data_IF_517871777202
#
_entry.id   IF_517871777202
#
_cell.length_a   1.000
_cell.length_b   1.000
_cell.length_c   1.000
_cell.angle_alpha   90.00
_cell.angle_beta   90.00
_cell.angle_gamma   90.00
#
_symmetry.space_group_name_H-M   'P 1'
#
loop_
_entity.id
_entity.type
_entity.pdbx_description
1 polymer ?
#
# COMPACT_ATOMS: atom_id res chain seq x y z
N UNK A 1 8.42 -4.79 -6.73
CA UNK A 1 9.20 -3.97 -5.64
C UNK A 1 9.84 -4.83 -5.28
N UNK A 2 11.95 -4.11 -5.05
CA UNK A 2 12.46 -5.22 -4.54
C UNK A 2 13.48 -4.02 -3.58
N UNK A 3 13.48 -3.62 -2.70
CA UNK A 3 14.66 -2.81 -2.29
C UNK A 3 14.01 -2.17 -0.75
N UNK A 4 14.71 -1.47 0.06
CA UNK A 4 14.07 -0.36 1.06
C UNK A 4 14.23 0.80 1.48
N UNK A 5 14.07 1.65 -0.18
CA UNK A 5 14.27 2.75 -0.54
C UNK A 5 13.00 3.11 -1.55
N UNK A 6 11.83 2.10 -0.71
CA UNK A 6 10.69 2.52 -1.45
C UNK A 6 9.16 3.52 -1.30
N UNK A 7 9.43 4.77 -1.63
CA UNK A 7 8.57 5.99 -1.06
C UNK A 7 7.15 5.34 -1.23
N UNK A 8 6.50 5.66 -0.13
CA UNK A 8 5.06 5.35 -0.30
C UNK A 8 4.10 6.45 0.69
N UNK A 9 3.06 6.87 -0.02
CA UNK A 9 2.47 8.11 0.44
C UNK A 9 1.29 7.59 1.22
N UNK A 10 0.59 8.00 2.62
CA UNK A 10 -0.38 7.51 3.20
C UNK A 10 -1.44 8.64 2.70
N UNK A 11 -2.30 8.22 1.89
CA UNK A 11 -3.42 9.30 1.27
C UNK A 11 -4.13 9.96 2.32
N UNK A 12 -4.71 9.08 3.62
CA UNK A 12 -5.45 10.30 4.50
C UNK A 12 -4.57 11.14 4.92
N UNK A 13 -3.46 10.87 5.28
CA UNK A 13 -2.15 12.39 6.11
C UNK A 13 -1.44 13.03 5.03
N UNK A 14 -1.49 12.51 3.85
CA UNK A 14 -0.38 13.03 2.68
C UNK A 14 1.11 12.62 2.90
N UNK A 15 1.76 11.93 4.34
CA UNK A 15 2.64 11.69 4.42
C UNK A 15 3.42 10.65 3.58
N UNK A 16 4.48 10.88 3.74
CA UNK A 16 5.66 9.91 3.14
C UNK A 16 6.25 9.03 4.09
N UNK A 17 6.42 7.48 3.99
CA UNK A 17 7.54 6.49 4.21
C UNK A 17 8.56 6.39 3.27
N UNK A 18 9.58 5.95 3.74
CA UNK A 18 10.41 5.07 3.21
C UNK A 18 10.44 3.37 3.65
N UNK A 19 9.73 2.51 2.52
CA UNK A 19 9.49 1.23 2.98
C UNK A 19 10.18 0.20 2.31
N UNK A 20 10.60 -0.97 2.93
CA UNK A 20 11.00 -2.41 2.40
C UNK A 20 9.82 -3.17 1.49
N UNK A 21 10.64 -3.43 0.18
CA UNK A 21 9.53 -3.90 -0.22
C UNK A 21 10.22 -5.48 -1.04
N UNK A 22 9.51 -6.56 -1.58
CA UNK A 22 9.83 -7.67 -1.89
C UNK A 22 8.86 -8.18 -2.47
N UNK A 23 7.82 -7.58 -3.40
CA UNK A 23 6.77 -8.32 -3.91
C UNK A 23 6.85 -8.24 -5.60
N UNK A 24 6.28 -9.37 -6.44
CA UNK A 24 6.36 -9.00 -7.73
C UNK A 24 4.93 -9.25 -8.60
N UNK A 25 3.64 -8.89 -7.63
CA UNK A 25 2.45 -8.95 -7.66
C UNK A 25 1.86 -7.40 -7.43
N UNK A 26 0.83 -6.98 -8.00
CA UNK A 26 -0.13 -5.65 -7.08
C UNK A 26 -1.27 -6.13 -6.73
N UNK A 27 -2.26 -5.53 -6.34
CA UNK A 27 -3.40 -5.64 -6.08
C UNK A 27 -3.70 -4.46 -7.28
N UNK A 28 -4.90 -4.99 -8.29
CA UNK A 28 -5.81 -4.52 -9.42
C UNK A 28 -6.37 -3.32 -8.82
N UNK A 29 -6.21 -2.16 -8.77
CA UNK A 29 -7.40 -1.22 -8.53
C UNK A 29 -8.50 -1.34 -9.09
N UNK A 30 -8.63 -1.63 -10.55
CA UNK A 30 -10.25 -1.66 -11.24
C UNK A 30 -10.75 -3.03 -10.88
N UNK A 31 -10.22 -4.13 -9.92
CA UNK A 31 -10.52 -5.05 -9.22
C UNK A 31 -11.35 -4.67 -8.43
N UNK A 32 -11.02 -3.90 -7.46
CA UNK A 32 -10.91 -3.36 -6.06
C UNK A 32 -12.66 -3.42 -5.64
N UNK A 33 -12.92 -4.18 -4.60
CA UNK A 33 -14.50 -4.22 -4.63
C UNK A 33 -14.89 -2.86 -3.45
N UNK A 34 -16.20 -2.39 -3.66
CA UNK A 34 -16.50 -0.90 -3.04
C UNK A 34 -16.01 -0.93 -1.33
N UNK A 35 -16.57 -2.49 -0.70
CA UNK A 35 -16.05 -2.26 0.59
C UNK A 35 -14.80 -2.48 1.36
N UNK A 36 -13.49 -1.95 0.03
CA UNK A 36 -12.33 -1.53 0.33
C UNK A 36 -11.88 -0.13 -0.26
N UNK A 37 -11.21 0.13 0.78
CA UNK A 37 -10.43 1.91 0.08
C UNK A 37 -8.89 1.55 0.02
N UNK A 38 -8.55 2.57 -0.84
CA UNK A 38 -7.00 2.44 -1.01
C UNK A 38 -6.57 3.51 0.08
N UNK A 39 -5.26 3.15 1.10
CA UNK A 39 -4.94 3.86 2.49
C UNK A 39 -3.54 4.38 1.61
N UNK A 40 -2.73 3.33 0.92
CA UNK A 40 -1.30 3.94 0.85
C UNK A 40 -0.98 3.59 -1.02
N UNK A 41 -0.22 4.62 -1.44
CA UNK A 41 0.48 4.32 -2.78
C UNK A 41 1.88 4.75 -2.53
N UNK A 42 2.48 3.82 -3.81
CA UNK A 42 3.79 3.97 -4.23
C UNK A 42 3.80 4.99 -5.41
N UNK A 43 4.57 6.17 -4.64
CA UNK A 43 5.03 7.51 -5.60
C UNK A 43 5.77 6.86 -6.60
N UNK A 44 6.55 6.03 -6.43
CA UNK A 44 7.31 5.57 -7.99
C UNK A 44 6.34 5.34 -9.20
N UNK A 45 5.46 4.83 -8.99
CA UNK A 45 4.82 4.07 -9.92
C UNK A 45 3.08 4.25 -9.81
N UNK A 46 2.28 4.43 -8.26
CA UNK A 46 0.83 5.03 -8.06
C UNK A 46 0.35 3.55 -7.89
N UNK A 47 0.93 2.54 -7.56
CA UNK A 47 0.44 1.12 -7.50
C UNK A 47 -0.14 0.98 -6.04
N UNK A 48 -1.06 0.62 -5.50
CA UNK A 48 -1.67 0.57 -4.36
C UNK A 48 -0.67 -0.54 -3.76
N UNK A 49 -0.18 0.20 -2.33
CA UNK A 49 0.65 -0.21 -1.46
C UNK A 49 -0.29 -0.50 0.21
N UNK A 50 -1.45 -0.20 0.25
CA UNK A 50 -2.25 -0.19 1.33
C UNK A 50 -3.83 -0.52 1.03
N UNK A 51 -4.73 -1.03 1.78
CA UNK A 51 -6.16 -1.17 1.62
C UNK A 51 -6.92 -1.15 2.97
N UNK A 52 -7.90 -0.91 3.22
CA UNK A 52 -8.75 -0.71 4.01
C UNK A 52 -9.89 -1.45 3.98
N UNK A 53 -10.61 -2.33 4.88
CA UNK A 53 -12.02 -2.64 4.89
C UNK A 53 -12.53 -1.11 5.68
N UNK A 54 -13.80 -0.81 4.76
CA UNK A 54 -14.86 0.69 5.26
C UNK A 54 -15.28 0.61 6.60
N UNK A 55 -15.47 -1.01 7.06
CA UNK A 55 -16.72 -1.29 7.70
C UNK A 55 -15.80 -1.67 8.99
N UNK A 56 -15.13 -3.10 8.90
CA UNK A 56 -14.32 -4.33 9.99
C UNK A 56 -13.35 -3.69 9.97
N UNK A 57 -12.35 -4.09 11.49
CA UNK A 57 -11.06 -3.92 11.91
C UNK A 57 -10.53 -5.23 10.79
N UNK A 58 -10.04 -4.54 9.60
CA UNK A 58 -9.61 -5.41 8.73
C UNK A 58 -8.66 -4.35 7.63
N UNK A 59 -7.31 -4.54 7.49
CA UNK A 59 -6.90 -4.18 6.66
C UNK A 59 -5.13 -4.29 6.04
N UNK A 60 -4.81 -4.53 4.81
CA UNK A 60 -3.58 -4.66 4.49
C UNK A 60 -2.69 -3.99 3.78
N UNK A 61 -1.20 -3.79 3.81
CA UNK A 61 0.11 -3.63 3.91
C UNK A 61 0.77 -4.29 2.98
N UNK A 62 1.06 -3.82 1.65
CA UNK A 62 1.69 -4.53 0.66
C UNK A 62 2.98 -4.22 0.68
N UNK A 63 4.21 -3.61 1.28
CA UNK A 63 5.23 -4.18 1.77
C UNK A 63 5.41 -4.35 2.96
N UNK A 64 7.21 -4.33 3.37
CA UNK A 64 7.25 -5.03 4.60
C UNK A 64 7.40 -4.56 5.93
N UNK A 65 6.23 -3.77 6.63
CA UNK A 65 6.26 -2.99 7.61
C UNK A 65 7.32 -3.33 8.80
N UNK A 66 7.79 -4.59 9.28
CA UNK A 66 8.87 -5.11 9.88
C UNK A 66 9.90 -5.05 9.73
N UNK A 67 10.62 -4.86 8.27
CA UNK A 67 11.51 -4.18 7.67
C UNK A 67 12.36 -5.43 7.09
N UNK A 68 12.47 -6.12 8.28
CA UNK A 68 13.63 -7.52 8.47
C UNK A 68 13.00 -8.20 10.21
#
# INVERSE_FOLDING_TARGET
HHGANHPVQDLETGKVLITSQNHGFCVDEESLPEYLEVTHRSLFDQTIQGIRHKEKPAFGFQGHPEAS
#
